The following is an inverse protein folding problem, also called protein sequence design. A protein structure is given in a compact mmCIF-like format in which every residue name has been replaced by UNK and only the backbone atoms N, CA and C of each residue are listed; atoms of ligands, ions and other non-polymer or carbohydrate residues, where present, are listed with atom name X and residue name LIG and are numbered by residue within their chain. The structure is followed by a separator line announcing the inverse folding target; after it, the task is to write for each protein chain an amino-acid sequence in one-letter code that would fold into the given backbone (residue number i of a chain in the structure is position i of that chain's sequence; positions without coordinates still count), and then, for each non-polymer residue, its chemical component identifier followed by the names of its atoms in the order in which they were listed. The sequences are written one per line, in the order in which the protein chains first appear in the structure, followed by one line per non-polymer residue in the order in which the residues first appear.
data_IF_782636804775
#
_entry.id   IF_782636804775
#
_cell.length_a   1.000
_cell.length_b   1.000
_cell.length_c   1.000
_cell.angle_alpha   90.00
_cell.angle_beta   90.00
_cell.angle_gamma   90.00
#
_symmetry.space_group_name_H-M   'P 1'
#
loop_
_entity.id
_entity.type
_entity.pdbx_description
1 polymer ?
#
# COMPACT_ATOMS: atom_id res chain seq x y z
N UNK A 1 2.94 0.07 -16.99
CA UNK A 1 3.62 -0.20 -16.24
C UNK A 1 3.38 -1.54 -15.51
N UNK A 2 3.99 -2.20 -14.41
CA UNK A 2 3.80 -3.52 -13.34
C UNK A 2 3.73 -2.57 -11.64
N UNK A 3 2.07 -3.02 -11.05
CA UNK A 3 2.13 -2.87 -9.98
C UNK A 3 1.63 -4.15 -9.10
N UNK A 4 2.17 -4.18 -7.58
CA UNK A 4 2.09 -4.90 -6.77
C UNK A 4 1.02 -4.84 -5.18
N UNK A 5 0.23 -5.52 -5.53
CA UNK A 5 -0.81 -5.45 -4.11
C UNK A 5 -0.21 -7.01 -3.35
N UNK A 6 -0.47 -7.19 -2.48
CA UNK A 6 0.01 -8.05 -1.60
C UNK A 6 -1.35 -8.22 -0.35
N UNK A 7 -2.15 -9.17 0.35
CA UNK A 7 -3.47 -9.10 1.05
C UNK A 7 -3.51 -9.97 1.94
N UNK A 8 -3.78 -10.03 3.10
CA UNK A 8 -5.27 -11.26 4.02
C UNK A 8 -5.90 -11.82 2.75
N UNK A 9 -5.41 -13.35 2.91
CA UNK A 9 -6.08 -14.29 2.03
C UNK A 9 -7.81 -14.24 2.28
N UNK A 10 -8.62 -13.72 3.18
CA UNK A 10 -9.42 -13.58 3.26
C UNK A 10 -10.41 -12.09 2.74
N UNK A 11 -9.20 -11.06 1.74
CA UNK A 11 -9.62 -10.47 0.78
C UNK A 11 -8.95 -10.34 -0.61
N UNK A 12 -8.77 -12.23 -0.78
CA UNK A 12 -8.07 -12.36 -1.83
C UNK A 12 -8.38 -13.47 -2.81
N UNK A 13 -9.98 -14.05 -2.64
CA UNK A 13 -10.37 -14.63 -3.31
C UNK A 13 -10.54 -14.22 -4.89
N UNK A 14 -10.88 -13.24 -5.00
CA UNK A 14 -10.91 -12.89 -6.48
C UNK A 14 -9.82 -11.52 -6.99
N UNK A 15 -9.41 -11.27 -8.03
CA UNK A 15 -9.09 -10.10 -8.55
C UNK A 15 -9.69 -8.58 -8.28
N UNK A 16 -11.25 -8.71 -8.28
CA UNK A 16 -12.10 -8.15 -8.26
C UNK A 16 -11.83 -7.66 -6.69
N UNK A 17 -12.14 -8.42 -5.65
CA UNK A 17 -12.15 -8.14 -3.91
C UNK A 17 -10.40 -7.83 -3.97
N UNK A 18 -9.33 -7.94 -4.33
CA UNK A 18 -8.20 -7.61 -3.75
C UNK A 18 -8.00 -6.11 -4.55
N UNK A 19 -8.58 -5.80 -5.72
CA UNK A 19 -8.75 -4.45 -6.08
C UNK A 19 -9.84 -3.52 -5.70
N UNK A 20 -10.64 -3.69 -4.71
CA UNK A 20 -12.14 -3.17 -4.27
C UNK A 20 -11.68 -1.96 -3.73
N UNK A 21 -10.79 -1.43 -3.40
CA UNK A 21 -10.71 -0.30 -2.06
C UNK A 21 -11.11 -0.32 -1.28
N UNK A 22 -12.45 -1.35 -0.80
CA UNK A 22 -12.90 -1.23 0.19
C UNK A 22 -12.33 -0.65 1.71
N UNK A 23 -11.58 -1.81 1.92
CA UNK A 23 -10.53 -1.00 3.20
C UNK A 23 -10.37 0.48 3.19
N UNK A 24 -9.45 1.05 2.28
CA UNK A 24 -9.69 2.85 2.40
C UNK A 24 -11.17 3.02 2.31
N UNK A 25 -11.94 3.05 1.33
CA UNK A 25 -13.24 3.58 1.56
C UNK A 25 -13.50 3.31 2.92
N UNK A 26 -13.89 2.44 3.94
CA UNK A 26 -13.94 2.53 5.51
C UNK A 26 -13.00 2.89 6.46
N UNK A 27 -11.94 2.53 6.35
CA UNK A 27 -10.84 3.92 6.99
C UNK A 27 -10.10 4.74 6.88
N UNK A 28 -9.92 5.12 5.53
CA UNK A 28 -9.00 6.07 4.70
C UNK A 28 -7.85 5.51 4.47
N UNK A 29 -6.59 6.14 4.35
CA UNK A 29 -5.35 5.81 4.24
C UNK A 29 -4.48 6.79 4.38
N UNK A 30 -2.84 6.90 4.38
CA UNK A 30 -2.06 8.23 4.49
C UNK A 30 -2.73 8.98 3.17
N UNK A 31 -2.84 8.84 2.72
CA UNK A 31 -3.39 10.02 1.47
C UNK A 31 -5.00 9.94 1.07
N UNK A 32 -5.89 9.44 1.89
CA UNK A 32 -7.01 9.96 1.80
C UNK A 32 -7.79 9.50 2.69
N UNK A 33 -9.52 10.56 3.11
CA UNK A 33 -10.30 10.08 4.19
C UNK A 33 -10.91 8.74 3.74
N UNK A 34 -11.64 8.56 4.44
CA UNK A 34 -12.91 7.33 4.42
C UNK A 34 -13.96 8.00 3.20
N UNK A 35 -14.27 7.02 2.50
CA UNK A 35 -15.74 7.88 1.67
C UNK A 35 -14.98 6.86 0.19
N UNK A 36 -13.94 6.99 -0.33
CA UNK A 36 -13.89 7.18 -1.44
C UNK A 36 -13.32 5.77 -1.74
N UNK A 37 -13.40 4.55 -2.86
CA UNK A 37 -12.60 3.54 -2.99
C UNK A 37 -11.22 3.71 -3.89
N UNK A 38 -10.18 3.28 -3.00
CA UNK A 38 -8.77 3.73 -3.46
C UNK A 38 -7.91 2.49 -3.32
N UNK A 39 -7.43 2.33 -4.05
CA UNK A 39 -6.70 0.66 -4.28
C UNK A 39 -5.27 0.98 -4.48
N UNK A 40 -4.12 0.84 -2.84
CA UNK A 40 -3.17 1.13 -2.94
C UNK A 40 -2.21 0.12 -3.62
N UNK A 41 -1.28 0.29 -4.23
CA UNK A 41 -0.16 -0.75 -4.89
C UNK A 41 1.25 -0.15 -4.87
N UNK A 42 2.13 -1.55 -4.47
CA UNK A 42 3.35 -0.67 -4.96
C UNK A 42 3.78 -0.73 -6.47
N UNK A 43 5.12 -0.12 -6.85
CA UNK A 43 5.70 -0.29 -7.85
C UNK A 43 6.82 -1.18 -8.15
N UNK A 44 6.88 -2.30 -6.88
CA UNK A 44 7.99 -3.29 -6.84
C UNK A 44 6.85 -4.13 -5.91
N UNK A 45 7.01 -5.42 -5.93
CA UNK A 45 7.18 -6.64 -4.85
C UNK A 45 7.71 -6.11 -3.98
N UNK A 46 8.64 -5.80 -3.41
CA UNK A 46 9.13 -5.87 -2.39
C UNK A 46 9.15 -4.69 -1.71
N UNK A 47 8.54 -3.35 -2.18
CA UNK A 47 7.74 -2.52 -1.17
C UNK A 47 6.68 -2.55 -1.11
N UNK A 48 5.73 -3.45 -1.80
CA UNK A 48 4.67 -4.08 -1.63
C UNK A 48 4.75 -4.91 -0.26
N UNK A 49 5.77 -5.87 -0.11
CA UNK A 49 6.18 -6.61 1.06
C UNK A 49 6.62 -6.00 2.26
N UNK A 50 7.92 -5.19 1.78
CA UNK A 50 7.76 -3.94 2.96
C UNK A 50 7.01 -3.23 3.77
N UNK A 51 5.82 -2.46 2.93
CA UNK A 51 4.76 -1.75 3.10
C UNK A 51 3.90 -2.82 4.29
N UNK A 52 3.52 -3.81 4.00
CA UNK A 52 2.78 -4.95 4.71
C UNK A 52 3.89 -5.42 5.92
N UNK A 53 4.73 -5.42 5.83
CA UNK A 53 5.77 -5.99 7.00
C UNK A 53 6.24 -5.22 8.21
N UNK A 54 5.96 -3.72 8.07
CA UNK A 54 5.71 -2.35 8.51
C UNK A 54 4.67 -2.02 9.47
N UNK A 55 3.43 -2.31 8.36
CA UNK A 55 2.22 -2.29 8.71
C UNK A 55 1.36 -3.64 10.04
N UNK A 56 2.20 -4.71 9.42
CA UNK A 56 1.52 -5.83 10.12
C UNK A 56 2.79 -6.44 10.80
N UNK A 57 3.31 -6.28 11.89
CA UNK A 57 4.73 -6.72 12.21
C UNK A 57 4.60 -7.94 13.04
N UNK A 58 3.77 -7.99 13.77
CA UNK A 58 3.19 -9.41 14.61
C UNK A 58 2.81 -10.75 13.46
N UNK A 59 2.39 -10.54 12.39
CA UNK A 59 1.68 -11.24 11.22
C UNK A 59 2.55 -11.45 10.39
N UNK A 60 3.75 -11.25 10.55
CA UNK A 60 4.80 -11.40 9.33
C UNK A 60 4.82 -13.10 8.51
N UNK A 61 4.52 -13.96 9.72
CA UNK A 61 4.32 -15.26 9.30
C UNK A 61 3.15 -16.21 8.83
N UNK A 62 1.76 -14.66 8.56
CA UNK A 62 0.90 -15.14 8.04
C UNK A 62 1.06 -15.70 6.64
N UNK A 63 0.41 -16.82 6.15
CA UNK A 63 0.23 -17.08 4.86
C UNK A 63 -0.53 -15.31 4.28
N UNK A 64 -0.25 -15.35 3.22
CA UNK A 64 -0.53 -13.90 2.41
C UNK A 64 -1.02 -14.15 0.79
N UNK A 65 -1.89 -13.80 -0.05
CA UNK A 65 -1.77 -13.26 -1.02
C UNK A 65 -1.33 -12.06 -2.16
N UNK A 66 -0.96 -12.39 -3.16
CA UNK A 66 0.03 -11.57 -3.84
C UNK A 66 -0.49 -11.28 -5.28
N UNK A 67 -1.00 -9.70 -6.10
CA UNK A 67 -1.58 -9.83 -7.59
C UNK A 67 -0.16 -8.69 -7.98
N UNK A 68 -0.16 -9.25 -8.98
CA UNK A 68 0.48 -8.31 -9.78
C UNK A 68 -0.54 -7.68 -11.30
N UNK A 69 -0.42 -6.00 -10.89
CA UNK A 69 -1.36 -5.46 -11.79
C UNK A 69 -0.75 -4.50 -12.97
N UNK A 70 -1.10 -4.86 -14.35
CA UNK A 70 -0.13 -3.82 -15.05
C UNK A 70 -1.52 -2.45 -15.46
N UNK A 71 -1.11 -1.27 -15.42
CA UNK A 71 -1.98 0.12 -15.71
C UNK A 71 -1.07 0.70 -16.92
N UNK A 72 -1.69 1.35 -17.98
CA UNK A 72 -1.10 1.98 -18.59
C UNK A 72 -0.20 3.52 -18.11
N UNK A 73 1.09 3.45 -18.12
CA UNK A 73 1.55 4.60 -17.83
C UNK A 73 0.95 5.67 -18.09
N UNK A 74 0.12 5.89 -19.06
CA UNK A 74 -0.22 7.50 -19.30
C UNK A 74 -1.32 7.82 -18.77
N UNK A 75 -1.93 6.99 -17.94
CA UNK A 75 -3.18 7.07 -17.13
C UNK A 75 -3.13 7.42 -15.48
N UNK A 76 -1.63 7.43 -15.00
CA UNK A 76 -1.05 7.94 -13.74
C UNK A 76 0.05 8.70 -13.92
N UNK A 77 -0.98 9.82 -12.89
CA UNK A 77 -0.47 11.30 -12.91
C UNK A 77 0.84 10.78 -11.46
N UNK A 78 2.41 11.60 -11.73
CA UNK A 78 3.06 11.86 -10.49
C UNK A 78 2.81 12.84 -9.76
N UNK A 79 2.76 12.65 -8.87
CA UNK A 79 2.88 13.50 -7.26
C UNK A 79 4.21 13.90 -7.70
N UNK A 80 4.76 15.81 -7.70
CA UNK A 80 5.61 16.42 -7.41
C UNK A 80 6.13 16.38 -6.09
N UNK A 81 7.23 16.06 -6.15
CA UNK A 81 7.70 15.89 -4.35
C UNK A 81 8.20 16.91 -3.51
N UNK A 82 8.08 17.78 -4.13
CA UNK A 82 8.52 19.03 -4.21
C UNK A 82 7.31 19.72 -3.54
N UNK A 83 6.08 19.00 -3.35
CA UNK A 83 5.01 19.64 -2.71
C UNK A 83 4.57 18.83 -1.41
N UNK A 84 5.66 18.50 -0.84
CA UNK A 84 5.48 17.90 0.41
C UNK A 84 6.09 18.36 1.55
N UNK A 85 5.61 18.47 2.49
CA UNK A 85 6.36 19.30 3.48
C UNK A 85 7.51 18.64 4.19
N UNK A 86 8.21 18.97 4.56
CA UNK A 86 9.61 18.42 5.64
C UNK A 86 9.35 16.95 6.27
N UNK A 87 8.42 17.28 7.17
CA UNK A 87 7.88 15.81 7.47
C UNK A 87 7.57 15.16 7.20
N UNK A 88 6.92 15.03 5.87
CA UNK A 88 5.45 14.26 5.28
C UNK A 88 5.71 12.88 5.68
N UNK A 89 6.77 11.88 5.93
CA UNK A 89 7.06 10.64 6.34
C UNK A 89 6.26 10.27 7.25
N UNK A 90 6.29 10.98 8.25
CA UNK A 90 5.75 11.14 9.77
C UNK A 90 4.30 10.58 9.95
N UNK A 91 4.14 9.66 10.40
CA UNK A 91 2.53 9.09 10.35
C UNK A 91 1.63 9.94 11.05
N UNK A 92 0.60 9.60 10.20
CA UNK A 92 -0.84 10.78 10.53
C UNK A 92 -0.67 12.31 10.07
N UNK A 93 0.20 12.57 8.73
CA UNK A 93 0.34 13.65 8.26
C UNK A 93 -0.98 13.98 7.79
N UNK A 94 -1.61 15.09 7.75
CA UNK A 94 -2.90 15.48 7.52
C UNK A 94 -2.73 16.22 6.20
N UNK A 95 -1.99 16.89 5.55
CA UNK A 95 -1.57 17.40 4.03
C UNK A 95 -1.34 16.43 3.40
N UNK A 96 -1.18 15.21 3.48
CA UNK A 96 -0.89 14.45 2.48
C UNK A 96 -2.37 13.38 2.63
N UNK A 97 -3.35 13.57 3.34
CA UNK A 97 -4.71 13.06 3.02
C UNK A 97 -5.24 14.62 2.27
N UNK A 98 -5.04 14.96 2.53
CA UNK A 98 -5.49 16.78 1.61
C UNK A 98 -5.58 16.60 0.02
N UNK A 99 -3.89 16.50 -0.03
CA UNK A 99 -3.43 16.10 -1.31
C UNK A 99 -3.83 14.97 -2.05
N UNK A 100 -4.16 14.01 -1.73
CA UNK A 100 -4.85 12.59 -2.65
C UNK A 100 -6.43 12.84 -2.32
N UNK A 101 -7.37 13.46 -1.31
CA UNK A 101 -8.66 14.04 -1.71
C UNK A 101 -8.51 15.26 -2.52
N UNK A 102 -7.56 16.39 -3.11
CA UNK A 102 -7.95 16.83 -3.99
C UNK A 102 -7.84 16.21 -5.30
N UNK A 103 -7.04 15.37 -5.18
CA UNK A 103 -6.56 14.34 -6.54
C UNK A 103 -7.66 13.81 -6.66
N UNK A 104 -8.68 13.08 -5.19
CA UNK A 104 -9.69 11.80 -5.94
C UNK A 104 -10.72 12.70 -6.56
N UNK A 105 -11.25 14.14 -5.55
CA UNK A 105 -11.98 15.26 -6.34
C UNK A 105 -12.13 15.55 -7.57
N UNK A 106 -10.94 15.46 -7.62
CA UNK A 106 -10.47 15.83 -9.08
C UNK A 106 -10.72 14.85 -10.37
N UNK A 107 -10.28 13.48 -10.23
CA UNK A 107 -10.74 12.71 -10.93
C UNK A 107 -9.66 12.33 -12.48
N UNK A 108 -8.89 13.55 -12.25
CA UNK A 108 -8.05 13.87 -13.85
C UNK A 108 -7.65 12.93 -14.21
N UNK A 109 -6.79 12.27 -13.04
CA UNK A 109 -5.96 10.32 -13.65
C UNK A 109 -6.60 9.55 -13.15
N UNK A 110 -6.37 8.04 -13.75
CA UNK A 110 -6.80 6.34 -13.11
C UNK A 110 -6.15 6.65 -11.65
N UNK A 111 -5.03 6.87 -11.72
CA UNK A 111 -4.07 6.69 -10.92
C UNK A 111 -3.07 7.94 -10.36
N UNK A 112 -2.79 7.79 -9.07
CA UNK A 112 -1.75 9.40 -8.66
C UNK A 112 -0.46 8.45 -8.06
N UNK A 113 0.81 8.64 -8.99
CA UNK A 113 1.97 7.70 -8.08
C UNK A 113 2.32 8.73 -7.20
N UNK A 114 2.60 7.84 -5.90
CA UNK A 114 2.85 9.30 -4.82
C UNK A 114 4.32 8.33 -4.34
N UNK A 115 5.00 9.14 -3.42
CA UNK A 115 6.25 8.55 -2.70
C UNK A 115 6.33 7.43 -1.97
N UNK A 116 6.93 6.67 -1.30
CA UNK A 116 6.74 5.89 -0.19
C UNK A 116 7.79 6.70 0.61
N UNK A 117 6.60 6.50 1.48
CA UNK A 117 7.42 7.27 3.29
C UNK A 117 8.44 5.92 3.88
N UNK A 118 8.49 4.97 3.42
CA UNK A 118 9.29 3.89 3.90
C UNK A 118 10.43 3.51 3.30
N UNK A 119 10.41 3.78 2.12
CA UNK A 119 11.72 3.20 1.29
C UNK A 119 12.16 5.00 0.70
N UNK A 120 12.63 5.23 0.89
CA UNK A 120 12.79 6.62 -0.02
C UNK A 120 13.47 6.83 -1.69
N UNK A 121 13.01 7.22 -2.49
CA UNK A 121 13.52 6.60 -3.72
C UNK A 121 12.34 5.62 -4.90
N UNK A 122 11.85 5.31 -3.75
CA UNK A 122 10.51 4.35 -4.41
C UNK A 122 9.41 4.76 -4.08
N UNK A 123 8.34 4.15 -5.27
CA UNK A 123 6.56 4.96 -5.54
C UNK A 123 5.61 3.88 -5.40
N UNK A 124 4.28 4.07 -4.39
CA UNK A 124 3.40 3.48 -4.30
C UNK A 124 2.81 4.43 -5.60
N UNK A 125 1.23 3.82 -5.98
CA UNK A 125 0.42 4.09 -6.87
C UNK A 125 -0.73 3.94 -6.61
N UNK A 126 -1.85 5.15 -6.26
CA UNK A 126 -3.00 4.79 -6.02
C UNK A 126 -4.03 4.84 -6.91
N UNK A 127 -5.05 3.59 -7.09
CA UNK A 127 -5.68 3.74 -8.28
C UNK A 127 -7.60 4.12 -7.80
N UNK A 128 -7.93 4.70 -8.65
CA UNK A 128 -9.43 5.27 -8.10
C UNK A 128 -10.28 4.44 -8.38
N UNK A 129 -11.30 3.44 -7.65
CA UNK A 129 -11.14 2.22 -8.55
C UNK A 129 -13.03 2.71 -9.22
N UNK A 130 -13.41 3.72 -9.04
CA UNK A 130 -14.33 4.25 -9.46
C UNK A 130 -14.34 4.85 -11.17
N UNK A 131 -13.25 5.39 -11.33
CA UNK A 131 -12.67 6.13 -12.42
C UNK A 131 -13.24 5.22 -14.10
N UNK A 132 -13.21 6.33 -14.63
CA UNK A 132 -14.13 5.78 -15.50
C UNK A 132 -13.38 4.98 -16.79
N UNK A 133 -11.86 4.49 -16.49
CA UNK A 133 -11.34 4.19 -17.33
C UNK A 133 -10.42 3.08 -16.36
N UNK A 134 -10.56 2.76 -15.38
CA UNK A 134 -10.78 1.80 -14.41
C UNK A 134 -10.84 0.21 -15.30
N UNK A 135 -11.47 0.42 -16.16
CA UNK A 135 -12.03 -1.04 -17.52
C UNK A 135 -10.36 -1.37 -17.74
N UNK A 136 -9.61 -0.41 -18.00
CA UNK A 136 -7.84 -0.31 -18.40
C UNK A 136 -7.13 -1.19 -17.70
N UNK A 137 -7.60 -1.31 -16.05
CA UNK A 137 -6.55 -2.37 -15.46
C UNK A 137 -6.79 -3.90 -15.65
N UNK A 138 -5.79 -4.60 -16.46
CA UNK A 138 -5.39 -5.39 -15.55
C UNK A 138 -4.53 -6.42 -15.23
N UNK A 139 -5.42 -7.33 -14.18
CA UNK A 139 -5.29 -7.97 -13.16
C UNK A 139 -4.64 -8.95 -13.84
N UNK A 140 -3.37 -9.78 -13.12
CA UNK A 140 -2.90 -11.01 -12.76
C UNK A 140 -3.02 -11.98 -12.26
N UNK A 141 -2.61 -13.25 -12.21
CA UNK A 141 -3.18 -14.20 -11.52
C UNK A 141 -2.77 -14.17 -9.99
N UNK A 142 -3.77 -14.41 -8.99
CA UNK A 142 -2.94 -14.46 -7.47
C UNK A 142 -2.56 -15.64 -7.19
N UNK A 143 -1.11 -15.30 -6.54
CA UNK A 143 -0.51 -15.87 -6.15
C UNK A 143 0.00 -16.37 -4.38
N UNK A 144 -0.05 -17.09 -4.18
CA UNK A 144 0.72 -17.42 -2.68
C UNK A 144 2.00 -16.36 -2.52
N UNK A 145 1.73 -15.37 -1.14
CA UNK A 145 3.21 -15.06 -0.89
C UNK A 145 3.42 -15.42 0.70
N UNK A 146 4.70 -15.20 0.97
CA UNK A 146 5.41 -15.47 2.11
C UNK A 146 6.79 -15.35 2.27
N UNK A 147 6.85 -14.26 3.22
CA UNK A 147 7.87 -13.98 3.73
C UNK A 147 9.19 -15.18 4.27
N UNK A 148 10.16 -14.80 3.90
CA UNK A 148 11.42 -16.11 4.23
C UNK A 148 11.29 -16.54 5.38
N UNK A 149 11.39 -17.42 6.14
CA UNK A 149 11.10 -17.61 7.33
C UNK A 149 12.04 -17.41 8.73
N UNK A 150 13.43 -16.63 7.68
CA UNK A 150 14.43 -16.05 8.18
C UNK A 150 14.21 -15.02 8.81
N UNK A 151 13.13 -14.23 8.49
CA UNK A 151 12.59 -13.28 8.60
C UNK A 151 11.67 -13.14 10.05
N UNK A 152 11.32 -14.16 10.33
CA UNK A 152 10.66 -15.04 11.61
C UNK A 152 11.06 -14.57 13.10
N UNK A 153 12.56 -15.57 12.06
CA UNK A 153 13.80 -15.25 13.51
C UNK A 153 14.23 -14.46 13.82
N UNK A 154 14.14 -13.16 13.19
CA UNK A 154 14.73 -12.20 13.68
C UNK A 154 13.68 -11.36 13.73
N UNK A 155 12.41 -11.31 13.57
CA UNK A 155 11.45 -10.36 14.55
C UNK A 155 11.26 -10.72 16.02
N UNK A 156 11.17 -12.41 15.97
CA UNK A 156 11.10 -13.07 17.59
C UNK A 156 12.14 -12.45 18.30
N UNK A 157 13.04 -12.85 17.84
CA UNK A 157 14.94 -12.70 19.13
C UNK A 157 14.41 -11.35 19.35
N UNK A 158 14.40 -10.17 18.09
CA UNK A 158 13.56 -8.38 18.51
C UNK A 158 12.83 -7.96 19.72
N UNK A 159 11.57 -9.27 19.27
CA UNK A 159 10.13 -8.97 20.22
C UNK A 159 10.85 -9.50 21.80
N UNK A 160 11.26 -10.61 21.70
CA UNK A 160 11.81 -11.42 23.31
C UNK A 160 12.98 -10.48 24.20
N UNK A 161 13.74 -9.55 23.41
CA UNK A 161 14.94 -8.60 23.56
C UNK A 161 14.49 -7.58 24.16
N UNK A 162 13.09 -7.30 24.00
CA UNK A 162 12.33 -5.91 24.09
C UNK A 162 11.45 -6.04 25.81
N UNK A 163 10.87 -7.01 25.92
CA UNK A 163 10.50 -7.62 26.80
C UNK A 163 11.34 -8.18 28.05
N UNK A 164 12.42 -8.25 27.96
CA UNK A 164 13.38 -8.69 29.08
C UNK A 164 14.35 -7.54 29.69
N UNK A 165 14.10 -6.29 28.63
CA UNK A 165 14.62 -4.93 28.93
C UNK A 165 13.57 -4.04 29.96
N UNK A 166 12.66 -4.62 29.71
CA UNK A 166 11.15 -3.47 30.68
C UNK A 166 11.31 -4.28 31.69
N UNK A 167 11.85 -5.99 31.91
CA UNK A 167 11.27 -6.37 33.25
C UNK A 167 12.36 -6.17 34.32
N UNK A 168 13.21 -5.60 33.60
CA UNK A 168 14.68 -5.34 34.31
C UNK A 168 14.73 -3.66 34.76
N UNK A 169 14.36 -2.85 34.85
CA UNK A 169 13.80 -1.11 34.93
C UNK A 169 13.27 -1.07 36.53
#
# INVERSE_FOLDING_TARGET
MKLFRICDPQYAETPDQMLSGEGAFRYGGRWNTPGSRVVYLAESLSLAAYELLVHVPDQVIAPYKRIQVEVPEKLIMTLDDSVLPDDWQEPGHPDLVAIGDDWIASEQSLGLSVPSALIPGERNVMLLRDHPDFDKVRAGEIEDFRYDARLTGIVKKRLSSIVDDEEND
#
